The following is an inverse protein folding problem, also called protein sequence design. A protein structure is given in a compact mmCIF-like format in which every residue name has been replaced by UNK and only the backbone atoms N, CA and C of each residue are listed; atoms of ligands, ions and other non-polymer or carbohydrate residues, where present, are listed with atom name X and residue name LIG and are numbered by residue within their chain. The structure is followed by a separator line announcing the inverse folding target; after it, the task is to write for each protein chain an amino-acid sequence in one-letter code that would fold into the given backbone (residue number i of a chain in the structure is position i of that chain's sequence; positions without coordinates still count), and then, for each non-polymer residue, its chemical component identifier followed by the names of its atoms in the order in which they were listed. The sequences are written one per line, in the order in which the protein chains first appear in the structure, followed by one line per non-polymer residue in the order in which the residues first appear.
data_IF_520130516899
#
_entry.id   IF_520130516899
#
_cell.length_a   1.000
_cell.length_b   1.000
_cell.length_c   1.000
_cell.angle_alpha   90.00
_cell.angle_beta   90.00
_cell.angle_gamma   90.00
#
_symmetry.space_group_name_H-M   'P 1'
#
loop_
_entity.id
_entity.type
_entity.pdbx_description
1 polymer ?
#
# COMPACT_ATOMS: atom_id res chain seq x y z
N UNK A 1 23.88 5.13 -16.84
CA UNK A 1 23.76 5.51 -15.20
C UNK A 1 22.97 7.16 -15.55
N UNK A 2 21.35 7.35 -14.79
CA UNK A 2 21.28 8.50 -14.74
C UNK A 2 22.03 9.48 -14.15
N UNK A 3 21.79 10.23 -14.58
CA UNK A 3 22.49 11.88 -14.45
C UNK A 3 21.93 12.68 -13.52
N UNK A 4 21.00 11.96 -12.70
CA UNK A 4 19.80 12.39 -11.48
C UNK A 4 19.76 11.27 -10.89
N UNK A 5 20.64 10.76 -10.27
CA UNK A 5 20.02 9.06 -9.53
C UNK A 5 18.80 9.80 -8.30
N UNK A 6 17.93 8.87 -8.51
CA UNK A 6 16.47 8.77 -7.60
C UNK A 6 16.41 7.14 -7.01
N UNK A 7 16.31 7.15 -5.71
CA UNK A 7 16.02 6.00 -4.65
C UNK A 7 14.87 5.74 -5.02
N UNK A 8 14.16 4.40 -4.64
CA UNK A 8 12.95 4.39 -5.01
C UNK A 8 12.54 3.87 -3.37
N UNK A 9 11.40 4.08 -2.88
CA UNK A 9 11.35 4.19 -1.24
C UNK A 9 12.00 2.76 -0.77
N UNK A 10 13.11 2.40 0.03
CA UNK A 10 13.85 1.41 0.18
C UNK A 10 13.40 1.55 1.89
N UNK A 11 13.84 0.44 2.68
CA UNK A 11 13.57 0.68 4.35
C UNK A 11 14.55 0.36 4.59
N UNK A 12 15.49 0.88 5.47
CA UNK A 12 16.81 1.14 6.39
C UNK A 12 16.72 -0.18 7.02
N UNK A 13 16.92 -0.84 7.88
CA UNK A 13 17.17 -1.51 8.99
C UNK A 13 18.81 -1.80 9.39
N UNK A 14 18.55 -0.41 10.75
CA UNK A 14 19.97 -0.69 11.02
C UNK A 14 20.46 -2.21 12.18
N UNK A 15 21.33 -2.40 11.49
CA UNK A 15 21.93 -3.97 12.04
C UNK A 15 22.57 -3.85 13.52
N UNK A 16 22.21 -4.74 14.48
CA UNK A 16 23.21 -4.42 15.52
C UNK A 16 24.37 -4.46 15.67
N UNK A 17 25.03 -3.80 16.46
CA UNK A 17 26.57 -3.49 16.67
C UNK A 17 26.97 -4.57 17.29
N UNK A 18 28.25 -5.10 17.32
CA UNK A 18 28.50 -5.95 17.59
C UNK A 18 29.96 -4.98 19.03
N UNK A 19 30.10 -3.76 18.49
CA UNK A 19 31.14 -3.05 19.84
C UNK A 19 30.56 -1.43 19.35
N UNK A 20 31.20 -0.80 20.52
CA UNK A 20 31.10 0.41 20.69
C UNK A 20 31.18 1.20 19.24
N UNK A 21 32.62 0.91 19.11
CA UNK A 21 33.85 1.30 17.69
C UNK A 21 33.45 1.01 16.57
N UNK A 22 32.55 -0.09 16.13
CA UNK A 22 31.74 -0.59 14.87
C UNK A 22 30.98 0.61 14.38
N UNK A 23 31.37 0.93 12.74
CA UNK A 23 30.44 1.74 12.39
C UNK A 23 29.23 1.31 12.28
N UNK A 24 28.08 1.98 11.87
CA UNK A 24 27.12 1.68 11.80
C UNK A 24 26.18 1.00 10.05
N UNK A 25 25.92 -0.09 10.06
CA UNK A 25 25.57 -0.82 8.97
C UNK A 25 23.90 -0.96 9.03
N UNK A 26 23.44 -0.89 7.57
CA UNK A 26 21.93 -1.01 7.76
C UNK A 26 21.84 -1.55 6.12
N UNK A 27 21.15 -2.59 6.40
CA UNK A 27 20.65 -3.62 5.53
C UNK A 27 19.49 -2.99 5.09
N UNK A 28 19.17 -2.66 3.57
CA UNK A 28 18.31 -2.21 2.54
C UNK A 28 17.33 -3.23 2.16
N UNK A 29 16.29 -3.12 2.91
CA UNK A 29 15.00 -3.55 2.58
C UNK A 29 14.19 -3.56 1.80
N UNK A 30 14.27 -3.91 0.42
CA UNK A 30 13.53 -3.60 -1.03
C UNK A 30 12.26 -4.52 -0.63
N UNK A 31 10.96 -3.75 -0.28
CA UNK A 31 9.46 -4.25 0.75
C UNK A 31 9.15 -4.28 -0.76
N UNK A 32 9.22 -3.93 -2.19
CA UNK A 32 8.35 -4.06 -3.23
C UNK A 32 9.04 -5.72 -4.10
N UNK A 33 10.49 -6.01 -3.34
CA UNK A 33 11.23 -7.00 -3.83
C UNK A 33 10.75 -7.10 -4.95
N UNK A 34 11.55 -6.32 -5.82
CA UNK A 34 12.03 -6.28 -7.37
C UNK A 34 13.89 -7.38 -7.43
N UNK A 35 14.15 -6.84 -6.17
CA UNK A 35 15.55 -8.04 -5.92
C UNK A 35 15.09 -9.26 -4.75
N UNK A 36 16.05 -9.99 -4.83
CA UNK A 36 16.40 -10.77 -3.53
C UNK A 36 17.55 -11.00 -3.03
N UNK A 37 18.21 -10.20 -3.81
CA UNK A 37 20.00 -9.80 -2.68
C UNK A 37 19.84 -8.83 -1.23
N UNK A 38 20.60 -9.50 -0.57
CA UNK A 38 20.49 -8.84 0.35
C UNK A 38 21.71 -7.61 0.35
N UNK A 39 21.59 -6.03 0.76
CA UNK A 39 22.34 -4.88 0.53
C UNK A 39 22.62 -4.69 1.64
N UNK A 40 23.69 -4.10 1.88
CA UNK A 40 24.23 -3.94 3.46
C UNK A 40 25.08 -2.38 3.18
N UNK A 41 24.50 -1.25 3.33
CA UNK A 41 25.10 0.04 3.11
C UNK A 41 25.71 0.36 4.52
N UNK A 42 26.79 1.49 4.59
CA UNK A 42 27.22 2.48 5.72
C UNK A 42 26.37 3.93 5.66
N UNK A 43 26.32 4.30 6.87
CA UNK A 43 25.68 5.66 7.23
C UNK A 43 25.78 6.53 6.32
N UNK A 44 27.07 6.91 5.77
CA UNK A 44 27.66 7.26 4.54
C UNK A 44 26.76 7.40 2.95
N UNK A 45 26.86 5.72 2.84
CA UNK A 45 25.76 4.94 1.63
C UNK A 45 24.38 5.60 2.06
N UNK A 46 24.08 5.76 2.98
CA UNK A 46 22.16 5.93 3.69
C UNK A 46 21.89 7.46 3.27
N UNK A 47 23.14 8.45 3.64
CA UNK A 47 22.93 9.58 3.65
C UNK A 47 22.88 10.18 1.85
N UNK A 48 23.68 9.43 1.21
CA UNK A 48 23.88 9.55 -0.55
C UNK A 48 22.80 8.82 -1.04
N UNK A 49 21.93 8.07 -0.34
CA UNK A 49 20.80 7.88 -0.67
C UNK A 49 19.77 8.61 -0.68
N UNK A 50 19.71 9.55 0.32
CA UNK A 50 18.69 10.42 0.83
C UNK A 50 19.06 11.39 -0.08
N UNK A 51 20.07 12.07 -0.31
CA UNK A 51 20.57 13.25 -1.29
C UNK A 51 20.49 13.20 -2.95
N UNK A 52 20.46 11.41 -3.14
CA UNK A 52 19.90 11.19 -4.74
C UNK A 52 18.30 11.27 -4.54
N UNK A 53 17.92 12.11 -4.65
CA UNK A 53 16.51 12.89 -5.22
C UNK A 53 15.99 12.95 -6.46
N UNK A 54 16.47 12.87 -7.77
CA UNK A 54 16.51 12.67 -8.27
C UNK A 54 16.72 14.34 -9.03
N UNK A 55 17.37 15.28 -8.37
CA UNK A 55 17.61 16.82 -8.91
C UNK A 55 18.96 16.78 -8.55
N UNK A 56 19.73 16.13 -8.34
CA UNK A 56 21.72 16.29 -7.79
C UNK A 56 22.08 15.25 -8.72
N UNK A 57 23.65 15.70 -9.60
CA UNK A 57 24.58 14.58 -10.00
C UNK A 57 25.41 13.69 -9.00
N UNK A 58 26.21 13.20 -9.33
CA UNK A 58 27.20 12.28 -8.28
C UNK A 58 28.16 13.13 -7.59
N UNK A 59 28.35 14.46 -8.40
CA UNK A 59 29.12 15.00 -8.08
C UNK A 59 28.65 16.05 -6.99
N UNK A 60 28.00 16.55 -7.23
CA UNK A 60 26.85 17.51 -6.37
C UNK A 60 26.48 16.11 -5.01
N UNK A 61 26.62 15.34 -5.09
CA UNK A 61 25.96 14.73 -3.59
C UNK A 61 27.23 14.27 -3.39
N UNK A 62 28.29 14.24 -3.50
CA UNK A 62 29.81 14.10 -2.79
C UNK A 62 30.20 15.30 -1.99
N UNK A 63 29.55 16.07 -2.66
CA UNK A 63 29.85 17.39 -2.43
C UNK A 63 28.61 18.03 -1.47
N UNK A 64 27.70 17.23 -1.40
CA UNK A 64 26.54 17.34 -0.40
C UNK A 64 27.18 16.83 0.99
N UNK A 65 27.86 15.64 0.50
CA UNK A 65 27.86 14.35 1.55
C UNK A 65 29.04 15.14 2.58
N UNK A 66 29.63 15.73 2.13
CA UNK A 66 31.73 15.97 2.48
C UNK A 66 30.76 17.34 3.37
N UNK A 67 30.09 18.06 2.93
CA UNK A 67 29.39 19.26 3.79
C UNK A 67 29.12 18.78 5.09
N UNK A 68 28.16 18.02 4.63
CA UNK A 68 27.36 17.34 6.21
C UNK A 68 27.83 16.49 7.04
N UNK A 69 29.17 15.87 6.79
CA UNK A 69 29.75 14.92 7.43
C UNK A 69 31.52 15.14 7.31
N UNK A 70 31.68 15.59 6.82
CA UNK A 70 33.45 15.87 6.53
C UNK A 70 33.40 15.10 5.85
N UNK A 71 33.05 13.44 5.31
CA UNK A 71 33.83 13.06 4.97
C UNK A 71 34.31 13.38 3.12
N UNK A 72 35.16 12.96 2.65
CA UNK A 72 35.75 13.40 1.54
C UNK A 72 35.74 11.86 0.82
N UNK A 73 34.58 11.45 -0.34
CA UNK A 73 34.77 10.27 -1.23
C UNK A 73 35.07 10.84 -2.46
N UNK A 74 35.57 9.83 -3.20
CA UNK A 74 35.23 10.49 -4.67
C UNK A 74 34.13 10.58 -5.77
N UNK A 75 33.84 10.99 -6.80
CA UNK A 75 32.62 10.92 -7.35
C UNK A 75 32.72 9.49 -7.92
N UNK A 76 33.63 8.64 -8.60
CA UNK A 76 33.76 7.65 -9.49
C UNK A 76 33.31 6.61 -7.85
N UNK A 77 33.68 7.00 -7.20
CA UNK A 77 33.17 6.08 -5.82
C UNK A 77 31.49 5.96 -5.63
N UNK A 78 31.32 7.29 -5.59
CA UNK A 78 29.73 6.84 -5.77
C UNK A 78 29.05 6.80 -6.92
N UNK A 79 29.69 6.92 -8.46
CA UNK A 79 29.01 6.22 -9.34
C UNK A 79 29.06 4.64 -9.43
N UNK A 80 30.01 3.90 -8.94
CA UNK A 80 30.11 2.94 -8.82
C UNK A 80 29.07 2.16 -7.44
N UNK A 81 28.74 2.82 -6.53
CA UNK A 81 28.49 2.35 -5.51
C UNK A 81 26.47 2.49 -6.12
N UNK A 82 26.28 3.93 -6.88
CA UNK A 82 24.85 3.55 -7.61
C UNK A 82 24.64 2.90 -8.57
N UNK A 83 25.70 2.26 -9.55
CA UNK A 83 25.72 1.21 -10.82
C UNK A 83 25.39 0.30 -9.44
N UNK A 84 26.14 -0.50 -8.68
CA UNK A 84 25.90 -1.64 -8.12
C UNK A 84 24.41 -1.42 -7.05
N UNK A 85 23.53 -0.28 -6.95
CA UNK A 85 22.46 -0.81 -6.20
C UNK A 85 21.36 -0.66 -7.64
N UNK A 86 21.61 0.18 -8.56
CA UNK A 86 21.01 -0.09 -10.14
C UNK A 86 20.63 -1.20 -10.28
N UNK A 87 21.92 -2.10 -10.69
CA UNK A 87 21.68 -3.18 -10.82
C UNK A 87 20.65 -4.27 -9.88
N UNK A 88 21.00 -3.74 -8.89
CA UNK A 88 19.48 -4.47 -7.56
C UNK A 88 18.35 -3.97 -7.91
N UNK A 89 17.87 -3.36 -8.73
CA UNK A 89 16.42 -2.53 -8.77
C UNK A 89 16.35 -1.49 -8.00
N UNK A 90 17.38 -0.87 -7.01
CA UNK A 90 17.15 0.04 -6.02
C UNK A 90 17.08 1.57 -6.58
N UNK A 91 17.15 1.78 -7.40
CA UNK A 91 16.74 2.72 -8.10
C UNK A 91 15.47 3.78 -8.87
N UNK A 92 14.59 4.63 -8.68
CA UNK A 92 13.36 4.48 -9.32
C UNK A 92 13.68 5.21 -10.68
N UNK A 93 14.07 4.38 -11.76
CA UNK A 93 14.73 4.65 -12.97
C UNK A 93 13.89 3.68 -14.12
N UNK A 94 14.37 3.58 -15.25
CA UNK A 94 13.71 2.60 -16.32
C UNK A 94 13.92 1.14 -16.05
N UNK A 95 15.10 0.94 -15.64
CA UNK A 95 15.56 -0.19 -15.06
C UNK A 95 14.51 -1.07 -14.38
N UNK A 96 14.46 -0.64 -12.63
CA UNK A 96 13.54 -0.75 -12.23
C UNK A 96 12.13 -0.83 -12.77
N UNK A 97 11.61 0.26 -13.35
CA UNK A 97 10.33 0.01 -14.05
C UNK A 97 10.36 -1.40 -14.85
N UNK A 98 10.81 -1.52 -15.66
CA UNK A 98 10.71 -2.96 -16.46
C UNK A 98 10.52 -3.61 -16.01
N UNK A 99 11.29 -4.35 -14.96
CA UNK A 99 11.48 -5.49 -13.44
C UNK A 99 10.51 -5.52 -12.81
N UNK A 100 9.39 -3.89 -12.80
CA UNK A 100 7.87 -3.70 -11.92
C UNK A 100 6.71 -4.52 -12.87
N UNK A 101 7.11 -4.12 -14.49
CA UNK A 101 6.66 -4.94 -15.24
C UNK A 101 6.38 -6.29 -15.45
N UNK A 102 7.71 -6.71 -15.29
CA UNK A 102 7.66 -7.96 -15.51
C UNK A 102 6.69 -9.41 -14.89
N UNK A 103 6.86 -8.11 -13.31
CA UNK A 103 6.39 -9.38 -12.09
C UNK A 103 4.26 -9.11 -12.50
N UNK A 104 4.11 -9.97 -12.54
CA UNK A 104 2.63 -10.45 -12.86
C UNK A 104 2.26 -11.56 -12.93
N UNK A 105 1.34 -11.64 -12.04
CA UNK A 105 0.19 -11.02 -11.06
C UNK A 105 1.28 -10.34 -10.04
N UNK A 106 0.62 -9.50 -9.37
CA UNK A 106 1.51 -8.98 -8.17
C UNK A 106 1.19 -9.90 -7.39
N UNK A 107 2.33 -10.54 -6.48
CA UNK A 107 2.61 -11.97 -5.78
C UNK A 107 1.97 -11.70 -4.25
N UNK A 108 1.13 -12.48 -3.83
CA UNK A 108 0.89 -12.73 -3.16
C UNK A 108 2.38 -12.56 -1.26
N UNK A 109 1.82 -11.56 -0.85
CA UNK A 109 3.05 -10.99 0.14
C UNK A 109 2.73 -10.99 1.96
N UNK A 110 1.40 -11.22 2.34
CA UNK A 110 0.84 -11.55 3.47
C UNK A 110 0.57 -12.41 4.09
N UNK A 111 0.63 -13.90 2.70
CA UNK A 111 -0.03 -15.33 3.31
C UNK A 111 0.78 -15.70 4.02
N UNK A 112 0.90 -16.27 5.29
CA UNK A 112 1.18 -16.90 6.35
C UNK A 112 1.71 -15.92 7.60
N UNK A 113 1.23 -14.80 7.09
CA UNK A 113 1.90 -13.68 8.15
C UNK A 113 0.70 -12.75 8.61
N UNK A 114 -0.20 -12.15 7.74
CA UNK A 114 -1.66 -12.09 8.26
C UNK A 114 -2.59 -12.89 7.81
N UNK A 115 -2.67 -14.01 7.33
CA UNK A 115 -3.67 -15.03 7.12
C UNK A 115 -3.05 -16.29 6.92
N UNK A 116 -3.81 -17.63 6.53
CA UNK A 116 -3.19 -19.05 6.61
C UNK A 116 -2.71 -18.92 4.98
N UNK A 117 -1.31 -19.88 5.05
CA UNK A 117 -1.13 -19.88 3.71
C UNK A 117 -1.25 -21.02 2.94
N UNK A 118 -1.78 -22.17 3.41
CA UNK A 118 -2.56 -23.15 2.17
C UNK A 118 -3.77 -22.40 2.04
N UNK A 119 -4.73 -23.07 0.99
CA UNK A 119 -5.85 -23.11 0.68
C UNK A 119 -6.80 -24.10 1.72
N UNK A 120 -6.36 -25.37 2.12
CA UNK A 120 -6.91 -25.93 3.37
C UNK A 120 -7.34 -25.58 4.43
N UNK A 121 -6.07 -24.56 4.97
CA UNK A 121 -5.89 -23.83 6.46
C UNK A 121 -6.88 -22.49 5.44
N UNK A 122 -7.08 -21.70 4.95
CA UNK A 122 -7.29 -20.41 4.43
C UNK A 122 -8.61 -20.54 4.24
N UNK A 123 -9.22 -21.20 3.55
CA UNK A 123 -11.09 -21.66 3.48
C UNK A 123 -11.64 -21.40 4.77
N UNK A 124 -11.33 -22.26 5.34
CA UNK A 124 -12.52 -22.38 7.01
C UNK A 124 -12.17 -21.54 7.51
N UNK A 125 -10.79 -20.78 7.48
CA UNK A 125 -10.64 -19.95 8.38
C UNK A 125 -11.36 -18.71 7.96
N UNK A 126 -11.08 -18.30 6.41
CA UNK A 126 -12.31 -17.30 5.70
C UNK A 126 -13.72 -17.51 6.12
N UNK A 127 -14.44 -19.01 6.16
CA UNK A 127 -15.69 -19.24 6.08
C UNK A 127 -15.90 -18.65 7.47
N UNK A 128 -15.25 -18.85 8.62
CA UNK A 128 -15.18 -18.30 10.11
C UNK A 128 -15.67 -17.24 10.56
N UNK A 129 -14.25 -16.60 9.38
CA UNK A 129 -14.43 -15.17 9.39
C UNK A 129 -15.75 -14.28 8.54
N UNK A 130 -16.03 -14.72 7.74
CA UNK A 130 -17.60 -14.83 6.66
C UNK A 130 -18.64 -14.91 7.42
N UNK A 131 -18.15 -15.99 8.75
CA UNK A 131 -19.61 -16.56 9.35
C UNK A 131 -20.60 -17.33 7.96
N UNK A 132 -20.18 -17.90 6.87
CA UNK A 132 -20.91 -18.11 6.10
C UNK A 132 -21.65 -19.25 5.88
N UNK A 133 -21.90 -20.07 7.44
CA UNK A 133 -23.15 -21.24 7.73
C UNK A 133 -23.99 -20.34 8.52
N UNK A 134 -23.91 -18.98 8.61
CA UNK A 134 -24.92 -18.28 9.68
C UNK A 134 -26.04 -17.81 8.77
N UNK A 135 -27.45 -17.65 9.17
CA UNK A 135 -28.75 -17.06 8.94
C UNK A 135 -27.98 -15.59 8.36
N UNK A 136 -28.24 -14.90 7.17
CA UNK A 136 -27.81 -13.73 7.25
C UNK A 136 -29.02 -13.16 6.56
N UNK A 137 -29.39 -11.93 6.98
CA UNK A 137 -30.61 -10.95 6.75
C UNK A 137 -29.99 -10.57 5.33
N UNK A 138 -31.70 -10.73 4.71
CA UNK A 138 -31.55 -9.97 3.29
C UNK A 138 -31.15 -8.54 3.05
N UNK A 139 -29.93 -8.24 3.29
CA UNK A 139 -29.75 -6.67 3.16
C UNK A 139 -29.89 -6.43 1.24
N UNK A 140 -30.47 -5.43 1.31
CA UNK A 140 -30.45 -4.75 0.10
C UNK A 140 -28.76 -4.40 -0.58
N UNK A 141 -28.63 -4.09 -1.84
CA UNK A 141 -27.58 -3.75 -2.17
C UNK A 141 -26.51 -2.57 -1.72
N UNK A 142 -25.54 -3.19 -0.84
CA UNK A 142 -24.77 -1.84 0.04
C UNK A 142 -23.73 -1.51 -1.09
N UNK A 143 -23.71 -0.09 -1.55
CA UNK A 143 -23.05 0.15 -2.42
C UNK A 143 -21.77 0.72 -2.60
N UNK A 144 -21.69 1.23 -0.42
CA UNK A 144 -20.03 1.40 -0.14
C UNK A 144 -20.11 0.54 1.36
N UNK A 145 -18.42 0.76 1.20
CA UNK A 145 -18.57 -0.19 3.09
C UNK A 145 -16.77 0.33 3.26
N UNK A 146 -17.01 0.56 4.45
CA UNK A 146 -15.88 1.04 5.11
C UNK A 146 -15.57 -0.31 6.29
N UNK A 147 -14.13 -1.05 5.61
CA UNK A 147 -13.71 -2.12 6.38
C UNK A 147 -12.46 -1.70 6.66
N UNK A 148 -11.87 -2.73 8.11
CA UNK A 148 -10.23 -2.19 8.47
C UNK A 148 -9.82 -3.66 7.52
N UNK A 149 -8.26 -3.48 7.38
CA UNK A 149 -7.07 -3.64 6.93
C UNK A 149 -6.14 -4.32 8.19
N UNK A 150 -6.86 -4.67 9.20
CA UNK A 150 -5.55 -5.48 10.14
C UNK A 150 -5.54 -6.95 9.67
N UNK A 151 -4.41 -7.02 10.27
CA UNK A 151 -4.15 -8.92 9.90
C UNK A 151 -5.27 -9.58 10.36
N UNK A 152 -5.91 -10.77 9.54
CA UNK A 152 -6.77 -11.41 10.12
C UNK A 152 -6.83 -12.01 11.24
N UNK A 153 -5.34 -12.28 11.95
CA UNK A 153 -5.39 -12.94 13.43
C UNK A 153 -6.11 -11.73 14.42
N UNK A 154 -5.51 -10.46 13.94
CA UNK A 154 -6.33 -9.63 15.13
C UNK A 154 -7.43 -8.92 14.75
N UNK A 155 -7.51 -9.07 13.68
CA UNK A 155 -9.25 -8.42 13.27
C UNK A 155 -10.11 -8.92 13.10
N UNK A 156 -10.61 -10.41 13.54
CA UNK A 156 -11.50 -11.53 13.26
C UNK A 156 -12.94 -10.76 13.28
N UNK A 157 -13.38 -10.36 14.90
CA UNK A 157 -14.34 -9.50 15.10
C UNK A 157 -14.42 -8.34 14.26
N UNK A 158 -13.92 -7.67 13.90
CA UNK A 158 -14.55 -6.19 13.09
C UNK A 158 -14.66 -6.88 11.58
N UNK A 159 -13.64 -7.89 11.32
CA UNK A 159 -13.76 -8.68 9.59
C UNK A 159 -15.36 -9.39 9.67
N UNK A 160 -15.91 -9.89 10.79
CA UNK A 160 -17.22 -10.33 10.67
C UNK A 160 -18.27 -9.57 10.99
N UNK A 161 -18.00 -8.27 11.43
CA UNK A 161 -18.97 -7.92 12.13
C UNK A 161 -19.41 -6.71 10.77
N UNK A 162 -18.39 -6.66 10.30
CA UNK A 162 -18.53 -5.71 8.43
C UNK A 162 -19.01 -6.95 7.56
N UNK A 163 -18.47 -7.90 7.28
CA UNK A 163 -18.51 -8.93 6.19
C UNK A 163 -20.14 -9.49 6.04
N UNK A 164 -20.67 -9.53 7.24
CA UNK A 164 -21.93 -10.19 7.41
C UNK A 164 -22.94 -9.33 6.78
N UNK A 165 -23.27 -8.35 6.18
CA UNK A 165 -23.48 -7.55 5.41
C UNK A 165 -23.38 -7.41 4.06
N UNK A 166 -22.55 -8.11 3.83
CA UNK A 166 -22.07 -8.23 2.43
C UNK A 166 -21.94 -9.50 1.43
N UNK A 167 -23.11 -10.05 1.95
CA UNK A 167 -23.00 -11.11 1.56
C UNK A 167 -24.32 -11.08 0.63
N UNK A 168 -25.04 -10.68 0.50
CA UNK A 168 -25.61 -10.30 -0.42
C UNK A 168 -24.53 -9.66 -2.27
N UNK A 169 -23.55 -9.60 -2.06
CA UNK A 169 -22.49 -9.94 -2.61
C UNK A 169 -22.39 -11.21 -4.09
N UNK A 170 -22.60 -12.17 -2.67
CA UNK A 170 -22.73 -13.44 -3.87
C UNK A 170 -24.21 -13.91 -4.58
N UNK A 171 -25.13 -13.17 -4.46
CA UNK A 171 -25.78 -13.42 -4.98
C UNK A 171 -26.23 -13.13 -6.77
N UNK A 172 -25.50 -12.64 -7.67
CA UNK A 172 -25.72 -12.71 -8.93
C UNK A 172 -24.90 -13.15 -9.74
N UNK A 173 -25.35 -13.39 -10.74
CA UNK A 173 -24.63 -14.27 -11.45
C UNK A 173 -23.81 -13.28 -12.47
N UNK A 174 -24.29 -11.99 -12.28
CA UNK A 174 -23.20 -11.28 -13.03
C UNK A 174 -21.91 -10.72 -12.84
N UNK A 175 -20.56 -10.77 -13.52
CA UNK A 175 -19.38 -10.04 -12.44
C UNK A 175 -19.66 -9.39 -11.60
N UNK A 176 -19.07 -9.56 -10.40
CA UNK A 176 -18.85 -8.39 -9.42
C UNK A 176 -17.43 -7.45 -9.34
N UNK A 177 -17.58 -6.21 -9.52
CA UNK A 177 -16.55 -5.65 -9.44
C UNK A 177 -16.47 -4.69 -8.51
N UNK A 178 -15.33 -4.62 -7.93
CA UNK A 178 -15.25 -3.92 -6.37
C UNK A 178 -13.71 -2.68 -6.65
N UNK A 179 -14.70 -1.29 -6.27
CA UNK A 179 -13.34 -0.43 -6.12
C UNK A 179 -12.71 -0.39 -4.84
N UNK A 180 -11.69 -0.68 -4.47
CA UNK A 180 -10.85 -0.91 -2.97
C UNK A 180 -9.93 0.48 -2.98
N UNK A 181 -10.10 1.16 -2.24
CA UNK A 181 -9.67 2.38 -1.56
C UNK A 181 -8.95 1.52 -0.31
N UNK A 182 -7.40 1.33 -0.73
CA UNK A 182 -6.60 1.18 0.21
C UNK A 182 -5.26 2.11 0.35
N UNK A 183 -4.73 2.39 1.89
CA UNK A 183 -3.99 3.18 2.32
C UNK A 183 -2.62 2.49 1.61
N UNK A 184 -1.97 3.84 1.38
CA UNK A 184 -0.18 3.43 1.12
C UNK A 184 0.31 3.69 2.85
N UNK A 185 0.61 2.56 3.28
CA UNK A 185 1.95 2.94 4.19
C UNK A 185 3.64 3.29 3.92
N UNK A 186 3.71 3.43 2.46
CA UNK A 186 4.70 3.81 2.15
C UNK A 186 4.91 5.33 1.71
N UNK A 187 6.36 5.97 1.49
CA UNK A 187 6.20 7.32 0.68
C UNK A 187 5.73 7.70 -0.15
N UNK A 188 4.34 7.83 -0.83
CA UNK A 188 3.94 8.66 -1.96
C UNK A 188 4.21 10.14 -2.43
N UNK A 189 4.49 10.39 -3.73
CA UNK A 189 4.87 11.56 -4.28
C UNK A 189 3.19 12.06 -5.00
N UNK A 190 2.70 11.13 -5.39
CA UNK A 190 0.59 11.34 -5.92
C UNK A 190 -0.42 11.10 -4.86
N UNK A 191 -1.43 11.53 -4.82
CA UNK A 191 -2.59 11.50 -4.35
C UNK A 191 -3.28 10.08 -4.15
N UNK A 192 -3.10 9.19 -5.49
CA UNK A 192 -3.50 8.43 -5.46
C UNK A 192 -2.69 7.39 -6.36
N UNK A 193 -2.62 6.29 -6.46
CA UNK A 193 -1.35 5.19 -6.72
C UNK A 193 -2.58 4.07 -7.36
N UNK A 194 -2.80 3.83 -8.52
CA UNK A 194 -3.35 2.84 -9.85
C UNK A 194 -1.78 1.48 -9.97
N UNK A 195 -2.79 0.40 -10.04
CA UNK A 195 -2.09 -0.30 -10.67
C UNK A 195 -2.74 -1.51 -11.73
N UNK A 196 -2.25 -1.73 -12.77
CA UNK A 196 -2.91 -2.65 -13.94
C UNK A 196 -2.90 -4.15 -13.54
N UNK A 197 -2.15 -4.31 -12.09
CA UNK A 197 -1.47 -5.81 -11.90
C UNK A 197 -2.80 -6.69 -11.41
N UNK A 198 -3.15 -7.96 -12.16
CA UNK A 198 -4.17 -8.47 -10.77
C UNK A 198 -3.65 -8.97 -9.88
N UNK A 199 -4.44 -9.26 -8.82
CA UNK A 199 -3.59 -9.82 -7.66
C UNK A 199 -3.68 -11.25 -7.34
N UNK A 200 -2.68 -11.96 -7.19
CA UNK A 200 -2.50 -13.25 -6.61
C UNK A 200 -2.95 -13.55 -5.25
N UNK A 201 -3.57 -14.62 -5.21
CA UNK A 201 -3.89 -14.82 -3.75
C UNK A 201 -3.75 -16.61 -3.64
N UNK A 202 -3.43 -16.79 -2.00
CA UNK A 202 -3.75 -18.70 -2.31
C UNK A 202 -5.32 -19.58 -2.92
N UNK A 203 -6.40 -18.70 -2.71
CA UNK A 203 -7.55 -19.01 -3.70
C UNK A 203 -7.60 -18.97 -5.10
N UNK A 204 -6.31 -18.71 -5.80
CA UNK A 204 -6.28 -18.29 -7.42
C UNK A 204 -6.38 -16.82 -7.46
N UNK A 205 -5.56 -16.24 -8.60
CA UNK A 205 -5.54 -15.01 -8.67
C UNK A 205 -7.03 -13.99 -8.79
N UNK A 206 -7.31 -12.97 -8.39
CA UNK A 206 -8.33 -11.80 -8.70
C UNK A 206 -7.81 -10.71 -9.62
N UNK A 207 -8.93 -10.45 -10.85
CA UNK A 207 -8.48 -9.72 -11.82
C UNK A 207 -8.40 -8.12 -11.48
N UNK A 208 -7.65 -7.66 -12.07
CA UNK A 208 -7.89 -6.08 -12.10
C UNK A 208 -8.83 -5.70 -13.29
N UNK A 209 -9.69 -4.62 -12.87
CA UNK A 209 -10.91 -4.42 -14.13
C UNK A 209 -9.83 -2.86 -14.23
N UNK A 210 -8.97 -3.62 -15.30
CA UNK A 210 -7.87 -2.27 -16.28
C UNK A 210 -8.53 -1.35 -16.86
N UNK A 211 -9.57 -1.36 -17.50
CA UNK A 211 -10.67 -0.56 -18.37
C UNK A 211 -11.20 -0.02 -17.47
N UNK A 212 -11.99 0.28 -16.05
CA UNK A 212 -12.05 1.09 -14.95
C UNK A 212 -10.45 1.84 -14.53
N UNK A 213 -9.78 1.21 -14.70
CA UNK A 213 -8.19 1.60 -14.25
C UNK A 213 -7.86 2.50 -14.98
N UNK A 214 -8.37 2.55 -16.25
CA UNK A 214 -7.96 3.76 -17.32
C UNK A 214 -8.89 4.93 -17.45
N UNK A 215 -9.88 4.48 -16.63
CA UNK A 215 -11.02 5.63 -16.23
C UNK A 215 -10.50 6.30 -15.70
N UNK A 216 -10.29 5.75 -14.39
CA UNK A 216 -9.72 6.83 -13.90
C UNK A 216 -8.38 7.54 -13.43
N UNK A 217 -7.71 6.89 -14.98
CA UNK A 217 -6.38 8.03 -15.10
C UNK A 217 -6.85 9.02 -16.30
N UNK A 218 -7.80 9.37 -16.55
CA UNK A 218 -8.34 10.38 -17.33
C UNK A 218 -8.47 12.04 -17.32
N UNK A 219 -7.20 12.40 -17.47
CA UNK A 219 -7.05 14.11 -17.17
C UNK A 219 -6.35 14.27 -16.08
N UNK A 220 -5.50 13.35 -15.41
CA UNK A 220 -4.88 13.62 -14.51
C UNK A 220 -3.50 14.62 -14.65
N UNK A 221 -3.42 15.23 -13.70
CA UNK A 221 -2.01 16.10 -13.53
C UNK A 221 -0.63 15.73 -12.95
N UNK A 222 -0.93 14.24 -13.17
CA UNK A 222 0.35 13.52 -12.40
C UNK A 222 0.28 11.66 -13.16
N UNK A 223 1.20 11.42 -12.82
CA UNK A 223 0.95 10.17 -13.33
C UNK A 223 0.67 8.61 -12.07
N UNK A 224 -0.62 8.41 -12.10
CA UNK A 224 -0.78 7.35 -11.07
C UNK A 224 -0.29 6.02 -10.89
N UNK A 225 0.41 6.03 -12.11
CA UNK A 225 1.31 4.72 -11.90
C UNK A 225 3.10 4.97 -11.39
N UNK A 226 3.50 6.07 -11.08
CA UNK A 226 4.47 7.09 -10.44
C UNK A 226 5.07 5.70 -8.97
N UNK A 227 3.96 5.76 -7.78
CA UNK A 227 4.59 5.15 -6.93
C UNK A 227 4.13 3.30 -7.10
N UNK A 228 3.74 2.67 -7.76
CA UNK A 228 3.17 1.24 -8.32
C UNK A 228 4.25 0.53 -7.84
N UNK A 229 5.14 0.77 -7.66
CA UNK A 229 6.20 0.13 -5.93
C UNK A 229 5.11 -0.46 -4.84
N UNK A 230 4.25 0.41 -4.49
CA UNK A 230 4.22 0.17 -3.26
C UNK A 230 2.98 -0.71 -3.34
N UNK A 231 2.24 -0.90 -4.07
CA UNK A 231 1.04 -1.85 -4.37
C UNK A 231 1.66 -3.09 -4.05
N UNK A 232 3.16 -3.68 -4.82
CA UNK A 232 4.00 -4.68 -4.09
C UNK A 232 4.30 -5.58 -2.72
N UNK A 233 4.06 -4.35 -1.82
CA UNK A 233 4.04 -4.92 -0.47
C UNK A 233 3.39 -4.51 0.72
N UNK A 234 1.88 -3.48 0.18
CA UNK A 234 0.59 -2.75 0.97
C UNK A 234 -0.41 -4.09 0.95
N UNK A 235 -0.75 -4.48 2.17
CA UNK A 235 -1.72 -5.20 2.88
C UNK A 235 -3.00 -4.66 2.61
N UNK A 236 -3.60 -3.42 2.33
CA UNK A 236 -4.63 -2.62 2.45
C UNK A 236 -5.30 -3.47 1.68
N UNK A 237 -5.29 -3.39 -0.25
CA UNK A 237 -6.00 -4.29 -0.91
C UNK A 237 -6.29 -5.36 -0.85
N UNK A 238 -4.97 -6.20 -0.37
CA UNK A 238 -4.39 -8.07 -0.60
C UNK A 238 -5.85 -8.24 0.09
N UNK A 239 -5.36 -7.84 1.21
CA UNK A 239 -6.52 -8.44 2.66
C UNK A 239 -8.00 -8.49 1.68
N UNK A 240 -8.73 -7.39 1.14
CA UNK A 240 -10.10 -7.54 0.55
C UNK A 240 -9.89 -8.55 -0.67
N UNK A 241 -9.09 -8.54 -1.79
CA UNK A 241 -8.87 -9.41 -2.54
C UNK A 241 -9.03 -10.96 -2.33
N UNK A 242 -8.69 -11.45 -0.83
CA UNK A 242 -8.43 -12.60 -0.30
C UNK A 242 -9.77 -12.54 0.06
N UNK A 243 -10.30 -11.77 0.85
CA UNK A 243 -11.87 -12.11 1.73
C UNK A 243 -12.81 -12.03 0.45
N UNK A 244 -12.86 -10.74 -0.69
CA UNK A 244 -13.77 -10.82 -1.21
C UNK A 244 -13.86 -12.06 -2.36
N UNK A 245 -12.71 -12.65 -2.69
CA UNK A 245 -12.79 -14.35 -3.31
C UNK A 245 -13.05 -15.37 -2.90
N UNK A 246 -13.14 -15.28 -1.47
CA UNK A 246 -13.65 -16.49 -0.52
C UNK A 246 -15.31 -15.94 -0.56
N UNK A 247 -15.68 -14.84 -0.41
CA UNK A 247 -16.71 -14.37 -0.33
C UNK A 247 -17.92 -14.92 -1.37
N UNK A 248 -17.58 -14.40 -2.41
CA UNK A 248 -17.78 -14.64 -3.66
C UNK A 248 -18.15 -16.10 -5.13
N UNK A 249 -16.99 -17.40 -4.03
CA UNK A 249 -16.53 -18.15 -4.66
C UNK A 249 -16.58 -18.24 -6.08
N UNK A 250 -17.68 -18.97 -7.13
CA UNK A 250 -17.75 -19.03 -8.03
C UNK A 250 -18.01 -18.13 -9.21
N UNK A 251 -18.43 -16.84 -8.78
CA UNK A 251 -18.74 -15.49 -9.18
C UNK A 251 -17.62 -14.71 -9.69
N UNK A 252 -17.57 -14.63 -11.13
CA UNK A 252 -16.19 -13.46 -11.65
C UNK A 252 -16.12 -12.16 -10.96
N UNK A 253 -14.85 -12.22 -10.26
CA UNK A 253 -14.51 -10.78 -9.39
C UNK A 253 -13.47 -10.18 -10.15
N UNK A 254 -13.97 -8.62 -10.11
CA UNK A 254 -12.48 -8.05 -10.59
C UNK A 254 -12.29 -7.15 -9.45
N UNK A 255 -11.43 -6.37 -9.44
CA UNK A 255 -10.89 -5.68 -8.17
C UNK A 255 -10.39 -3.85 -9.05
N UNK A 256 -10.64 -2.89 -8.62
CA UNK A 256 -10.40 -1.87 -9.07
C UNK A 256 -9.54 -1.16 -7.69
N UNK A 257 -7.91 -1.88 -7.93
CA UNK A 257 -7.02 -0.76 -6.76
C UNK A 257 -6.18 0.22 -6.28
N UNK A 258 -6.68 0.91 -5.72
CA UNK A 258 -6.30 2.03 -5.48
C UNK A 258 -5.33 1.99 -4.26
N UNK A 259 -4.38 2.86 -4.10
CA UNK A 259 -3.83 3.10 -2.82
C UNK A 259 -4.24 4.68 -2.54
N UNK A 260 -4.36 5.45 -1.59
CA UNK A 260 -4.86 6.78 -0.69
C UNK A 260 -3.34 6.80 0.04
N UNK A 261 -2.81 8.29 -0.35
CA UNK A 261 -1.90 8.42 0.20
C UNK A 261 -2.15 9.06 1.46
N UNK A 262 -1.39 9.30 2.30
CA UNK A 262 -1.67 10.40 3.74
C UNK A 262 -1.93 11.68 3.41
N UNK A 263 -3.03 12.74 3.22
CA UNK A 263 -3.46 14.04 2.77
C UNK A 263 -2.57 14.70 4.22
N UNK A 264 -2.04 14.44 5.28
CA UNK A 264 -1.36 15.07 6.49
C UNK A 264 -1.04 16.26 6.24
N UNK A 265 -0.87 17.05 4.63
CA UNK A 265 -0.24 18.35 4.45
C UNK A 265 -1.75 19.31 4.84
N UNK A 266 -2.60 18.99 4.24
CA UNK A 266 -4.15 19.21 4.35
C UNK A 266 -4.87 19.65 5.84
N UNK A 267 -4.46 18.43 6.14
CA UNK A 267 -4.95 18.10 7.98
C UNK A 267 -4.07 19.56 8.61
N UNK A 268 -2.55 19.28 8.44
CA UNK A 268 -1.87 20.51 9.10
C UNK A 268 -2.28 21.68 8.46
N UNK A 269 -2.21 22.20 7.30
CA UNK A 269 -3.10 23.25 6.69
C UNK A 269 -4.06 23.82 7.05
N UNK A 270 -5.13 22.53 7.31
CA UNK A 270 -6.43 23.04 7.82
C UNK A 270 -7.29 23.57 6.75
N UNK A 271 -7.08 22.71 5.55
CA UNK A 271 -7.80 22.92 4.23
C UNK A 271 -8.06 21.92 3.82
N UNK A 272 -9.16 21.85 2.83
CA UNK A 272 -9.60 20.85 2.08
C UNK A 272 -8.49 19.76 1.15
N UNK A 273 -8.50 18.34 1.21
CA UNK A 273 -7.94 17.72 0.53
C UNK A 273 -8.24 18.04 -1.27
N UNK A 274 -9.41 18.24 -1.05
CA UNK A 274 -9.86 18.80 -3.08
C UNK A 274 -8.61 20.06 -3.21
N UNK A 275 -7.97 20.41 -2.49
CA UNK A 275 -7.11 21.69 -2.85
C UNK A 275 -5.35 21.55 -3.44
N UNK A 276 -5.47 19.76 -2.73
CA UNK A 276 -4.35 19.05 -3.50
C UNK A 276 -4.17 18.84 -5.07
N UNK A 277 -3.26 19.12 -5.97
CA UNK A 277 -2.89 19.20 -7.33
C UNK A 277 -3.78 17.84 -7.56
N UNK A 278 -4.70 17.20 -8.70
CA UNK A 278 -5.07 16.27 -9.06
C UNK A 278 -5.99 15.61 -8.28
N UNK A 279 -6.62 15.96 -6.85
CA UNK A 279 -7.55 15.63 -6.03
C UNK A 279 -8.90 15.51 -6.56
N UNK A 280 -9.67 16.88 -7.18
CA UNK A 280 -10.11 17.26 -7.80
C UNK A 280 -10.64 16.04 -9.13
N UNK A 281 -9.74 16.65 -9.65
CA UNK A 281 -9.54 15.12 -11.12
C UNK A 281 -9.90 14.34 -10.41
N UNK A 282 -9.09 13.28 -9.97
CA UNK A 282 -9.10 12.13 -9.59
C UNK A 282 -11.21 11.49 -8.72
N UNK A 283 -11.61 12.48 -8.00
CA UNK A 283 -12.97 12.47 -7.09
C UNK A 283 -14.00 12.73 -8.31
N UNK A 284 -13.78 13.42 -8.97
CA UNK A 284 -14.67 13.45 -10.44
C UNK A 284 -14.47 12.46 -11.04
N UNK A 285 -13.22 11.62 -11.36
CA UNK A 285 -13.47 9.97 -12.23
C UNK A 285 -14.11 9.06 -11.62
N UNK A 286 -14.06 9.45 -9.87
CA UNK A 286 -14.55 8.36 -9.73
C UNK A 286 -15.78 8.27 -9.07
N UNK A 287 -16.49 9.99 -9.20
CA UNK A 287 -17.69 10.26 -8.95
C UNK A 287 -18.61 9.73 -10.44
N UNK A 288 -18.19 9.87 -11.83
CA UNK A 288 -18.65 9.38 -13.07
C UNK A 288 -18.62 8.19 -12.72
N UNK A 289 -17.52 7.35 -12.52
CA UNK A 289 -17.59 6.20 -12.53
C UNK A 289 -18.68 5.31 -11.89
N UNK A 290 -18.81 5.79 -10.32
CA UNK A 290 -20.07 5.79 -9.83
C UNK A 290 -21.16 5.98 -10.03
N UNK A 291 -21.65 7.09 -11.26
CA UNK A 291 -22.91 7.15 -11.69
C UNK A 291 -23.20 6.49 -13.03
N UNK A 292 -22.20 6.10 -13.58
CA UNK A 292 -21.88 5.31 -14.82
C UNK A 292 -22.41 3.71 -14.28
N UNK A 293 -21.76 3.25 -13.03
CA UNK A 293 -21.71 1.95 -12.78
C UNK A 293 -22.67 1.56 -11.28
N UNK A 294 -24.00 1.52 -11.19
CA UNK A 294 -24.62 1.44 -9.91
C UNK A 294 -24.15 -0.22 -9.12
N UNK A 295 -23.61 -1.31 -10.37
CA UNK A 295 -23.58 -2.23 -9.67
C UNK A 295 -22.29 -2.19 -9.15
N UNK A 296 -20.93 -1.25 -8.68
CA UNK A 296 -19.93 -1.42 -8.44
C UNK A 296 -20.33 -1.38 -6.75
N UNK A 297 -19.72 -1.94 -6.04
CA UNK A 297 -19.30 -1.80 -4.96
C UNK A 297 -18.13 -1.09 -4.26
N UNK A 298 -18.00 -0.27 -3.54
CA UNK A 298 -16.51 0.74 -3.05
C UNK A 298 -16.38 0.22 -2.16
N UNK A 299 -15.33 -0.18 -1.93
CA UNK A 299 -14.49 -0.62 -0.55
C UNK A 299 -13.71 0.29 0.01
N UNK A 300 -13.93 0.83 1.21
CA UNK A 300 -12.70 1.66 1.74
C UNK A 300 -11.91 0.68 3.05
N UNK A 301 -11.20 0.84 2.56
CA UNK A 301 -9.96 -0.34 3.54
C UNK A 301 -9.26 0.60 4.50
N UNK A 302 -9.58 1.18 5.97
CA UNK A 302 -9.28 2.23 6.39
C UNK A 302 -9.07 1.64 8.43
N UNK A 303 -8.27 0.80 8.56
CA UNK A 303 -8.03 1.16 10.21
C UNK A 303 -8.50 2.45 11.22
N UNK A 304 -9.06 2.56 12.08
CA UNK A 304 -9.58 3.65 12.63
C UNK A 304 -8.03 4.10 13.71
N UNK A 305 -8.09 4.65 15.31
CA UNK A 305 -7.10 5.26 15.63
C UNK A 305 -5.93 4.36 15.99
N UNK A 306 -4.89 4.47 15.85
CA UNK A 306 -3.84 3.75 16.13
C UNK A 306 -2.91 4.63 17.63
N UNK A 307 -4.09 3.65 18.58
CA UNK A 307 -3.20 4.48 20.06
C UNK A 307 -2.80 3.33 20.57
N UNK A 308 -1.91 3.80 21.91
CA UNK A 308 -1.05 2.85 22.51
C UNK A 308 0.60 2.32 22.09
N UNK A 309 0.81 1.57 23.49
CA UNK A 309 2.54 1.42 23.18
C UNK A 309 3.04 0.38 22.42
N UNK A 310 2.14 -0.26 21.68
CA UNK A 310 2.87 -0.42 20.30
C UNK A 310 2.74 0.26 19.17
N UNK A 311 1.75 1.77 19.06
CA UNK A 311 2.04 2.81 18.59
C UNK A 311 2.98 4.07 18.85
N UNK A 312 3.80 3.63 20.15
CA UNK A 312 4.70 4.92 20.49
C UNK A 312 3.71 5.34 21.72
N UNK A 313 2.81 5.36 21.80
CA UNK A 313 2.02 6.29 22.87
C UNK A 313 1.79 5.65 24.10
N UNK A 314 1.64 5.97 25.26
CA UNK A 314 1.27 5.83 26.52
C UNK A 314 -0.21 4.51 26.70
N UNK A 315 0.35 3.59 27.81
CA UNK A 315 -0.81 2.47 28.03
C UNK A 315 -2.54 3.58 28.27
N UNK A 316 -3.68 2.11 27.62
CA UNK A 316 -4.72 3.03 27.33
C UNK A 316 -5.27 2.63 28.33
N UNK A 317 -6.13 3.66 28.61
CA UNK A 317 -6.95 3.67 29.78
C UNK A 317 -8.93 3.31 29.44
N UNK A 318 -9.51 2.77 30.67
CA UNK A 318 -11.06 2.20 29.69
C UNK A 318 -11.38 3.94 29.40
N UNK A 319 -11.53 4.94 30.21
CA UNK A 319 -11.93 6.27 29.69
C UNK A 319 -11.11 6.79 28.50
N UNK A 320 -10.05 6.59 28.27
CA UNK A 320 -9.92 7.17 26.80
C UNK A 320 -10.15 5.71 25.48
N UNK A 321 -10.28 5.12 25.81
CA UNK A 321 -11.08 4.04 24.86
C UNK A 321 -12.57 4.50 24.41
N UNK A 322 -13.30 4.74 25.45
CA UNK A 322 -14.61 5.44 25.44
C UNK A 322 -14.93 7.07 24.32
N UNK A 323 -13.78 7.65 24.70
CA UNK A 323 -12.94 9.02 24.11
C UNK A 323 -12.94 8.74 22.97
N UNK A 324 -12.01 7.60 22.54
CA UNK A 324 -11.51 7.39 21.40
C UNK A 324 -12.67 6.58 20.29
N UNK A 325 -13.44 5.64 21.00
CA UNK A 325 -14.51 5.28 20.10
C UNK A 325 -15.38 6.17 19.49
N UNK A 326 -15.76 7.35 20.70
CA UNK A 326 -16.30 8.56 20.07
C UNK A 326 -15.60 9.54 18.96
N UNK A 327 -14.71 9.55 18.81
CA UNK A 327 -13.91 10.37 18.20
C UNK A 327 -13.99 9.83 16.80
N UNK A 328 -13.65 8.62 16.70
CA UNK A 328 -13.54 7.50 15.52
C UNK A 328 -15.36 7.75 15.58
N UNK A 329 -16.24 7.35 15.44
CA UNK A 329 -17.64 7.25 15.11
C UNK A 329 -17.67 8.87 14.57
N UNK A 330 -17.32 9.91 15.36
CA UNK A 330 -17.83 11.30 14.47
C UNK A 330 -17.20 11.46 13.51
N UNK A 331 -15.57 11.03 12.98
CA UNK A 331 -15.18 11.10 12.31
C UNK A 331 -15.91 10.02 10.94
N UNK A 332 -16.55 9.21 11.22
CA UNK A 332 -17.01 8.19 10.38
C UNK A 332 -18.65 9.15 9.79
N UNK A 333 -19.00 9.93 10.65
CA UNK A 333 -20.49 10.86 10.01
C UNK A 333 -20.02 11.74 9.09
N UNK A 334 -18.79 12.04 9.03
CA UNK A 334 -18.26 13.06 8.07
C UNK A 334 -18.42 14.77 8.54
#
# INVERSE_FOLDING_TARGET
MDLYPRFRSIEPIQLPKESSNEVPRFLLRDAAGLSNEQVVVTLAGLIMMELADGTRTTEEIAGALKQQTGLVIQNQQVQELFSSLDQRYLLDNARARRRLAEILPRPTRHSGGGYPETPGELEPFLDDLLCADAPHENTDFCRASILPHIDFFRGRECYRAGYQFLHNLNSATTPLTVVILGISHAVCRTPFILTRKDFDTPLGPVETDQAMVDELCRNLPFDPFQDEYNHMAEHSVEFHAVLLKRLVRNRPLKIVPILCRSFFEAIRGRFTPLNLKGVREFISNLQRLRDEHPEIHFLASVDLAHMGLNFGGPPLSKSFLEELERRDLESLQG
#
